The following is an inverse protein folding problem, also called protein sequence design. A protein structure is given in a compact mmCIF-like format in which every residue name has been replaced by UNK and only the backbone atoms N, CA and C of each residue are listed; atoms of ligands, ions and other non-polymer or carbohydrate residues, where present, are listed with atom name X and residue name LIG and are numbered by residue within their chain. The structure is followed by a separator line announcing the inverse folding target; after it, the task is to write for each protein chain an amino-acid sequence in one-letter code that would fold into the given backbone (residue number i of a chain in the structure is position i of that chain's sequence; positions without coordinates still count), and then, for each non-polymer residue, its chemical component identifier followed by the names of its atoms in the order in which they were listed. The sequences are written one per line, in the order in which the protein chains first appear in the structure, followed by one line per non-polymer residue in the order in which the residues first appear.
data_IF_403322321889
#
_entry.id   IF_403322321889
#
_cell.length_a   1.000
_cell.length_b   1.000
_cell.length_c   1.000
_cell.angle_alpha   90.00
_cell.angle_beta   90.00
_cell.angle_gamma   90.00
#
_symmetry.space_group_name_H-M   'P 1'
#
loop_
_entity.id
_entity.type
_entity.pdbx_description
1 polymer ?
#
# COMPACT_ATOMS: atom_id res chain seq x y z
N UNK A 1 -6.83 28.91 -16.90
CA UNK A 1 -7.52 29.40 -17.68
C UNK A 1 -8.71 28.23 -17.81
N UNK A 2 -9.87 28.00 -16.83
CA UNK A 2 -10.62 26.69 -16.88
C UNK A 2 -11.82 27.21 -17.81
N UNK A 3 -11.50 26.38 -18.98
CA UNK A 3 -12.77 26.37 -19.92
C UNK A 3 -14.18 26.26 -19.78
N UNK A 4 -15.36 27.33 -19.44
CA UNK A 4 -16.45 26.55 -19.36
C UNK A 4 -16.58 26.25 -20.54
N UNK A 5 -17.16 24.58 -21.00
CA UNK A 5 -17.59 24.55 -21.50
C UNK A 5 -19.04 23.75 -21.51
N UNK A 6 -19.91 24.31 -22.59
CA UNK A 6 -21.84 24.22 -22.20
C UNK A 6 -21.65 23.05 -22.61
N UNK A 7 -22.49 21.98 -22.47
CA UNK A 7 -23.82 20.84 -22.98
C UNK A 7 -23.54 21.00 -24.07
N UNK A 8 -24.33 22.15 -24.62
CA UNK A 8 -24.74 22.33 -26.05
C UNK A 8 -23.74 22.29 -27.28
N UNK A 9 -22.45 22.40 -26.51
CA UNK A 9 -21.57 22.61 -27.82
C UNK A 9 -20.62 21.50 -28.02
N UNK A 10 -20.81 20.09 -27.37
CA UNK A 10 -20.24 19.10 -27.31
C UNK A 10 -20.81 18.30 -28.56
N UNK A 11 -21.15 18.53 -29.41
CA UNK A 11 -21.13 17.73 -30.90
C UNK A 11 -20.18 18.54 -31.80
N UNK A 12 -20.15 19.78 -31.38
CA UNK A 12 -19.47 21.05 -32.18
C UNK A 12 -17.48 20.19 -32.26
N UNK A 13 -17.84 20.22 -30.63
CA UNK A 13 -16.70 20.38 -30.33
C UNK A 13 -15.64 18.75 -30.26
N UNK A 14 -16.61 18.02 -30.24
CA UNK A 14 -16.39 16.59 -30.79
C UNK A 14 -15.51 16.50 -32.23
N UNK A 15 -16.31 16.96 -32.91
CA UNK A 15 -16.10 16.88 -34.72
C UNK A 15 -14.51 17.73 -34.28
N UNK A 16 -14.23 18.69 -33.73
CA UNK A 16 -12.98 19.56 -34.04
C UNK A 16 -11.87 18.89 -33.19
N UNK A 17 -12.07 18.14 -32.03
CA UNK A 17 -11.15 17.63 -31.20
C UNK A 17 -10.85 16.27 -31.84
N UNK A 18 -11.07 15.27 -32.66
CA UNK A 18 -11.46 14.68 -33.27
C UNK A 18 -10.01 14.50 -34.50
N UNK A 19 -10.32 15.77 -35.13
CA UNK A 19 -9.63 16.44 -36.03
C UNK A 19 -8.06 16.70 -35.25
N UNK A 20 -8.18 17.72 -34.26
CA UNK A 20 -6.86 18.25 -33.78
C UNK A 20 -6.33 17.11 -33.34
N UNK A 21 -6.80 15.76 -32.35
CA UNK A 21 -6.00 14.66 -32.16
C UNK A 21 -5.14 14.24 -33.24
N UNK A 22 -5.32 14.53 -34.37
CA UNK A 22 -4.69 14.06 -35.42
C UNK A 22 -3.69 14.25 -36.02
N UNK A 23 -3.33 15.74 -35.72
CA UNK A 23 -2.25 16.73 -36.43
C UNK A 23 -1.26 16.89 -35.06
N UNK A 24 -1.70 17.28 -33.85
CA UNK A 24 -0.56 17.76 -33.02
C UNK A 24 -0.94 17.03 -31.39
N UNK A 25 0.06 16.82 -31.07
CA UNK A 25 0.32 16.46 -29.50
C UNK A 25 0.07 17.67 -28.44
N UNK A 26 -1.11 17.90 -27.44
CA UNK A 26 -1.46 18.84 -26.73
C UNK A 26 -2.10 18.75 -25.62
N UNK A 27 -1.39 19.16 -24.74
CA UNK A 27 -1.70 18.92 -23.47
C UNK A 27 -3.42 19.27 -23.13
N UNK A 28 -3.54 19.63 -23.44
CA UNK A 28 -5.21 20.03 -23.41
C UNK A 28 -6.08 18.83 -23.69
N UNK A 29 -6.01 18.04 -24.83
CA UNK A 29 -6.11 16.36 -25.22
C UNK A 29 -6.94 16.25 -24.05
N UNK A 30 -6.27 15.73 -22.59
CA UNK A 30 -6.79 15.42 -21.90
C UNK A 30 -7.95 15.81 -21.05
N UNK A 31 -7.92 17.08 -21.11
CA UNK A 31 -9.14 17.96 -20.63
C UNK A 31 -10.44 17.82 -21.56
N UNK A 32 -9.85 17.91 -23.06
CA UNK A 32 -10.84 18.09 -23.84
C UNK A 32 -11.68 16.52 -23.70
N UNK A 33 -10.46 15.00 -24.02
CA UNK A 33 -10.92 13.33 -23.74
C UNK A 33 -12.19 13.84 -22.71
N UNK A 34 -11.72 13.97 -21.42
CA UNK A 34 -12.65 13.96 -19.95
C UNK A 34 -14.19 14.54 -20.30
N UNK A 35 -13.95 15.69 -21.30
CA UNK A 35 -15.32 16.24 -21.32
C UNK A 35 -16.12 15.89 -22.04
N UNK A 36 -15.16 15.07 -23.29
CA UNK A 36 -16.32 14.77 -24.24
C UNK A 36 -16.07 13.18 -23.99
N UNK A 37 -16.01 12.20 -23.41
CA UNK A 37 -15.60 10.71 -23.29
C UNK A 37 -17.13 10.05 -23.62
N UNK A 38 -18.42 10.72 -22.85
CA UNK A 38 -19.45 10.26 -22.84
C UNK A 38 -19.65 10.30 -24.32
N UNK A 39 -19.73 11.31 -25.13
CA UNK A 39 -20.21 11.46 -26.79
C UNK A 39 -19.32 10.79 -27.22
N UNK A 40 -18.40 10.16 -27.57
CA UNK A 40 -17.64 9.56 -27.99
C UNK A 40 -18.09 8.05 -27.97
N UNK A 41 -17.96 7.34 -29.83
CA UNK A 41 -18.12 6.33 -29.56
C UNK A 41 -16.85 5.34 -29.19
N UNK A 42 -16.91 3.94 -29.43
CA UNK A 42 -15.92 3.42 -28.13
C UNK A 42 -14.65 3.26 -29.53
N UNK A 43 -14.74 3.48 -31.11
CA UNK A 43 -13.80 3.42 -31.72
C UNK A 43 -13.31 4.84 -31.79
N UNK A 44 -13.75 5.49 -31.38
CA UNK A 44 -13.42 7.34 -31.77
C UNK A 44 -12.37 7.16 -30.18
N UNK A 45 -12.80 7.04 -28.95
CA UNK A 45 -12.40 6.92 -27.54
C UNK A 45 -11.11 6.03 -27.70
N UNK A 46 -11.23 4.96 -28.69
CA UNK A 46 -9.55 4.10 -28.56
C UNK A 46 -8.77 4.91 -29.40
N UNK A 47 -9.06 5.63 -30.55
CA UNK A 47 -8.11 6.17 -31.64
C UNK A 47 -7.60 7.50 -30.55
N UNK A 48 -8.97 8.34 -30.07
CA UNK A 48 -7.85 9.67 -28.61
C UNK A 48 -7.00 8.92 -27.87
N UNK A 49 -7.46 7.90 -27.12
CA UNK A 49 -6.56 7.44 -25.99
C UNK A 49 -5.72 6.72 -26.50
N UNK A 50 -5.34 6.30 -27.41
CA UNK A 50 -4.03 5.91 -28.05
C UNK A 50 -2.89 7.05 -28.28
N UNK A 51 -3.54 8.33 -28.35
CA UNK A 51 -2.48 9.51 -28.27
C UNK A 51 -2.17 10.08 -27.12
N UNK A 52 -2.84 9.81 -26.08
CA UNK A 52 -2.56 10.33 -24.67
C UNK A 52 -2.84 9.66 -23.70
N UNK A 53 -2.58 8.49 -24.01
CA UNK A 53 -2.85 7.46 -22.71
C UNK A 53 -1.45 7.47 -21.92
N UNK A 54 -0.49 7.82 -22.79
CA UNK A 54 1.00 7.60 -21.67
C UNK A 54 1.06 9.18 -20.89
N UNK A 55 0.08 9.58 -21.06
CA UNK A 55 0.30 11.57 -20.11
C UNK A 55 -0.70 11.14 -18.53
N UNK A 56 -0.68 10.09 -18.64
CA UNK A 56 -1.89 9.68 -16.77
C UNK A 56 -1.89 8.25 -16.92
N UNK A 57 -1.76 7.28 -15.84
CA UNK A 57 -2.50 5.97 -15.39
C UNK A 57 -3.54 5.92 -15.95
N UNK A 58 -4.66 6.78 -15.40
CA UNK A 58 -5.94 6.76 -15.56
C UNK A 58 -6.31 6.51 -17.17
N UNK A 59 -6.12 6.97 -17.88
CA UNK A 59 -5.85 7.42 -19.49
C UNK A 59 -5.26 5.91 -20.38
N UNK A 60 -4.12 5.22 -19.73
CA UNK A 60 -3.64 4.46 -19.97
C UNK A 60 -4.70 3.25 -19.75
N UNK A 61 -5.56 2.92 -18.55
CA UNK A 61 -6.40 1.95 -17.96
C UNK A 61 -7.98 2.55 -18.69
N UNK A 62 -7.91 3.59 -18.94
CA UNK A 62 -9.13 3.70 -20.18
C UNK A 62 -8.97 3.19 -21.52
N UNK A 63 -7.85 3.16 -22.12
CA UNK A 63 -7.30 2.66 -23.40
C UNK A 63 -7.81 1.08 -23.21
N UNK A 64 -7.13 1.12 -22.58
CA UNK A 64 -7.29 -1.02 -22.17
C UNK A 64 -8.29 -1.25 -21.87
N UNK A 65 -9.39 -0.67 -21.59
CA UNK A 65 -11.12 -0.79 -21.15
C UNK A 65 -11.65 -0.76 -22.73
N UNK A 66 -11.28 0.21 -22.98
CA UNK A 66 -11.88 0.32 -24.29
C UNK A 66 -11.36 -0.49 -25.39
N UNK A 67 -10.36 -0.80 -25.54
CA UNK A 67 -9.81 -2.32 -26.27
C UNK A 67 -10.17 -3.22 -25.94
N UNK A 68 -9.93 -3.56 -24.47
CA UNK A 68 -10.88 -5.26 -24.24
C UNK A 68 -12.27 -5.61 -24.64
N UNK A 69 -13.13 -4.20 -24.59
CA UNK A 69 -14.55 -3.87 -25.21
C UNK A 69 -14.30 -4.43 -26.48
N UNK A 70 -13.58 -2.95 -27.10
CA UNK A 70 -13.39 -3.77 -28.56
C UNK A 70 -13.39 -4.84 -29.17
N UNK A 71 -12.72 -5.99 -28.20
CA UNK A 71 -12.50 -7.16 -28.66
C UNK A 71 -11.14 -7.31 -29.00
N UNK A 72 -9.99 -6.55 -28.35
CA UNK A 72 -8.88 -6.50 -28.89
C UNK A 72 -8.06 -6.71 -27.35
N UNK A 73 -8.02 -7.19 -26.63
CA UNK A 73 -7.32 -7.28 -25.32
C UNK A 73 -5.56 -7.93 -25.79
N UNK A 74 -5.03 -8.26 -26.94
CA UNK A 74 -3.71 -8.60 -27.67
C UNK A 74 -3.27 -7.17 -27.33
N UNK A 75 -4.22 -6.24 -28.16
CA UNK A 75 -3.53 -5.11 -28.48
C UNK A 75 -3.88 -4.12 -27.10
N UNK A 76 -4.37 -4.47 -26.28
CA UNK A 76 -4.25 -3.68 -25.06
C UNK A 76 -2.60 -4.12 -24.24
N UNK A 77 -2.44 -5.78 -24.27
CA UNK A 77 -1.49 -6.06 -23.53
C UNK A 77 -0.21 -5.27 -24.23
N UNK A 78 -0.51 -5.62 -25.69
CA UNK A 78 0.97 -4.51 -26.38
C UNK A 78 1.01 -3.52 -26.27
N UNK A 79 0.05 -2.28 -25.49
CA UNK A 79 0.32 -0.75 -24.81
C UNK A 79 0.59 -0.75 -23.96
N UNK A 80 0.40 -1.47 -22.93
CA UNK A 80 0.81 -2.07 -21.33
C UNK A 80 2.46 -2.43 -21.37
N UNK A 81 2.53 -3.07 -22.05
CA UNK A 81 4.00 -3.74 -21.91
C UNK A 81 4.90 -2.45 -22.66
N UNK A 82 4.37 -1.66 -23.68
CA UNK A 82 5.34 -0.76 -24.31
C UNK A 82 5.15 0.28 -23.43
N UNK A 83 4.28 0.59 -22.46
CA UNK A 83 4.86 1.98 -21.52
C UNK A 83 5.34 1.36 -20.33
N UNK A 84 5.14 -0.27 -19.84
CA UNK A 84 6.15 -0.79 -19.24
C UNK A 84 7.11 -0.75 -19.58
N UNK A 85 7.90 -0.89 -20.40
CA UNK A 85 9.51 -0.74 -20.83
C UNK A 85 9.42 0.79 -21.19
N UNK A 86 9.24 1.82 -21.21
CA UNK A 86 9.43 3.64 -21.11
C UNK A 86 9.49 3.48 -20.02
N UNK A 87 8.36 3.26 -19.07
CA UNK A 87 8.32 3.81 -17.90
C UNK A 87 8.42 2.54 -17.43
N UNK A 88 9.78 1.85 -16.72
CA UNK A 88 9.59 1.09 -15.64
C UNK A 88 9.32 1.38 -14.21
N UNK A 89 9.62 3.24 -14.16
CA UNK A 89 9.30 2.75 -12.31
C UNK A 89 8.24 2.38 -12.06
N UNK A 90 7.68 2.35 -10.77
CA UNK A 90 6.63 1.73 -10.66
C UNK A 90 5.78 3.28 -9.63
N UNK A 91 6.14 4.56 -9.77
CA UNK A 91 5.50 5.18 -9.77
C UNK A 91 4.64 5.95 -10.74
N UNK A 92 5.38 5.76 -11.93
CA UNK A 92 4.79 5.88 -13.25
C UNK A 92 3.74 4.82 -14.00
N UNK A 93 4.17 3.84 -13.56
CA UNK A 93 3.57 2.30 -13.99
C UNK A 93 2.88 1.52 -13.07
N UNK A 94 2.19 2.01 -12.74
CA UNK A 94 1.45 1.70 -11.06
C UNK A 94 1.44 0.63 -11.16
N UNK A 95 1.52 -0.25 -9.74
CA UNK A 95 0.49 -1.45 -9.39
C UNK A 95 -0.87 -1.50 -10.13
N UNK A 96 -1.57 -0.87 -10.41
CA UNK A 96 -2.85 -1.16 -10.76
C UNK A 96 -2.88 -1.33 -12.13
N UNK A 97 -2.31 -0.60 -13.09
CA UNK A 97 -1.53 -0.84 -14.67
C UNK A 97 -0.97 -2.30 -14.60
N UNK A 98 0.12 -2.49 -13.87
CA UNK A 98 0.30 -3.89 -13.60
C UNK A 98 -0.40 -4.92 -13.50
N UNK A 99 -0.99 -4.94 -12.39
CA UNK A 99 -2.39 -6.25 -12.31
C UNK A 99 -2.70 -6.01 -13.20
N UNK A 100 -3.24 -4.99 -14.07
CA UNK A 100 -4.11 -5.15 -15.60
C UNK A 100 -3.07 -6.02 -16.58
N UNK A 101 -2.42 -6.00 -16.67
CA UNK A 101 -1.33 -6.11 -17.31
C UNK A 101 -1.45 -7.66 -17.47
N UNK A 102 -0.97 -8.21 -15.87
CA UNK A 102 -0.92 -9.28 -15.34
C UNK A 102 -2.62 -10.00 -16.08
N UNK A 103 -3.30 -9.49 -15.43
CA UNK A 103 -4.58 -10.01 -15.50
C UNK A 103 -5.33 -10.45 -16.88
N UNK A 104 -4.69 -9.37 -18.48
CA UNK A 104 -5.25 -9.52 -19.44
C UNK A 104 -4.10 -10.56 -20.01
N UNK A 105 -2.56 -10.90 -19.73
CA UNK A 105 -1.96 -12.06 -19.84
C UNK A 105 -2.58 -13.54 -19.69
N UNK A 106 -3.24 -13.03 -18.35
CA UNK A 106 -3.58 -14.79 -17.90
C UNK A 106 -4.70 -14.96 -18.77
N UNK A 107 -5.48 -14.25 -19.15
CA UNK A 107 -7.02 -14.23 -19.76
C UNK A 107 -6.65 -14.96 -21.55
N UNK A 108 -5.61 -14.26 -21.70
CA UNK A 108 -4.92 -14.55 -23.24
C UNK A 108 -4.50 -15.96 -23.30
N UNK A 109 -3.99 -16.55 -21.76
CA UNK A 109 -3.38 -17.75 -21.80
C UNK A 109 -2.22 -17.55 -21.96
N UNK A 110 -1.15 -16.11 -22.01
CA UNK A 110 0.10 -15.78 -22.08
C UNK A 110 1.03 -16.08 -20.63
N UNK A 111 2.27 -16.71 -21.03
CA UNK A 111 2.59 -16.34 -19.86
C UNK A 111 2.87 -15.07 -19.08
N UNK A 112 2.51 -14.90 -17.79
CA UNK A 112 2.80 -14.28 -16.82
C UNK A 112 3.31 -14.24 -15.31
N UNK A 113 3.80 -15.41 -14.89
CA UNK A 113 4.08 -16.00 -13.70
C UNK A 113 5.43 -15.20 -13.49
N UNK A 114 6.43 -15.37 -14.13
CA UNK A 114 7.27 -14.39 -14.36
C UNK A 114 7.44 -13.09 -13.61
N UNK A 115 6.23 -12.46 -14.31
CA UNK A 115 5.89 -10.96 -14.55
C UNK A 115 5.54 -10.52 -12.96
N UNK A 116 4.62 -11.63 -11.94
CA UNK A 116 4.38 -11.62 -10.97
C UNK A 116 4.86 -11.49 -9.97
N UNK A 117 6.52 -12.67 -10.22
CA UNK A 117 7.20 -12.66 -9.51
C UNK A 117 8.10 -11.12 -9.41
N UNK A 118 8.30 -10.70 -10.29
CA UNK A 118 9.08 -9.57 -10.51
C UNK A 118 8.45 -8.41 -10.00
N UNK A 119 6.95 -8.37 -10.21
CA UNK A 119 6.43 -7.42 -9.68
C UNK A 119 6.09 -7.06 -7.96
N UNK A 120 5.93 -8.60 -7.29
CA UNK A 120 5.86 -8.44 -6.08
C UNK A 120 7.43 -8.17 -5.27
N UNK A 121 8.60 -8.26 -5.70
CA UNK A 121 9.76 -8.03 -5.48
C UNK A 121 10.00 -6.35 -6.16
N UNK A 122 9.32 -5.45 -7.17
CA UNK A 122 9.33 -4.33 -7.31
C UNK A 122 8.08 -3.07 -6.46
N UNK A 123 7.06 -3.83 -6.62
CA UNK A 123 5.93 -3.08 -5.97
C UNK A 123 6.04 -3.14 -4.55
N UNK A 124 6.35 -4.27 -4.14
CA UNK A 124 6.21 -4.71 -2.71
C UNK A 124 5.38 -4.32 -1.64
N UNK A 125 3.67 -4.74 -2.16
CA UNK A 125 2.87 -4.52 -1.56
C UNK A 125 1.95 -5.67 -0.77
N UNK A 126 1.23 -5.53 0.22
CA UNK A 126 0.51 -6.81 0.85
C UNK A 126 -0.65 -7.23 -0.73
N UNK A 127 -1.44 -6.08 -1.06
CA UNK A 127 -2.32 -5.91 -1.89
C UNK A 127 -2.03 -6.88 -2.99
N UNK A 128 -0.91 -6.27 -3.88
CA UNK A 128 -0.29 -6.76 -4.43
C UNK A 128 -0.06 -8.87 -4.37
N UNK A 129 0.39 -9.12 -3.21
CA UNK A 129 0.31 -10.36 -2.76
C UNK A 129 -0.89 -11.48 -2.79
N UNK A 130 -1.97 -10.47 -2.52
CA UNK A 130 -3.33 -11.19 -2.35
C UNK A 130 -3.84 -11.43 -3.36
N UNK A 131 -3.76 -10.26 -4.66
CA UNK A 131 -3.89 -10.61 -5.86
C UNK A 131 -3.21 -11.38 -6.51
N UNK A 132 -1.98 -11.88 -6.32
CA UNK A 132 -1.00 -12.64 -6.75
C UNK A 132 -1.52 -13.93 -6.60
N UNK A 133 -1.95 -14.39 -5.29
CA UNK A 133 -2.15 -15.47 -5.20
C UNK A 133 -4.00 -15.71 -5.57
N UNK A 134 -4.76 -15.03 -5.73
CA UNK A 134 -6.32 -15.22 -6.43
C UNK A 134 -6.04 -15.53 -8.13
N UNK A 135 -4.87 -14.92 -8.73
CA UNK A 135 -4.52 -15.12 -10.08
C UNK A 135 -3.88 -16.45 -10.02
N UNK A 136 -2.78 -17.50 -8.72
CA UNK A 136 -2.42 -18.38 -9.12
C UNK A 136 -2.22 -18.98 -7.03
N UNK A 137 -3.07 -19.10 -7.27
CA UNK A 137 -3.52 -20.03 -5.61
C UNK A 137 -2.80 -21.44 -5.62
N UNK A 138 -2.76 -21.81 -6.62
CA UNK A 138 -1.68 -23.16 -6.78
C UNK A 138 -0.47 -22.53 -6.02
N UNK A 139 -0.06 -21.46 -6.72
CA UNK A 139 1.69 -21.06 -5.96
C UNK A 139 1.43 -20.47 -5.10
N UNK A 140 0.27 -20.21 -4.20
CA UNK A 140 0.10 -19.60 -3.04
C UNK A 140 1.31 -19.57 -2.02
N UNK A 141 1.69 -20.55 -1.39
CA UNK A 141 3.04 -21.29 -0.76
C UNK A 141 4.62 -20.32 -1.46
N UNK A 142 4.66 -20.42 -2.59
CA UNK A 142 5.42 -20.31 -3.32
C UNK A 142 5.56 -18.42 -2.91
N UNK A 143 4.42 -17.62 -3.13
CA UNK A 143 4.54 -15.84 -3.34
C UNK A 143 4.72 -15.72 -1.97
N UNK A 144 3.93 -16.20 -0.97
CA UNK A 144 4.14 -16.06 0.39
C UNK A 144 5.63 -16.12 0.86
N UNK A 145 6.19 -17.40 0.46
CA UNK A 145 7.68 -16.91 0.91
C UNK A 145 8.54 -16.31 0.07
N UNK A 146 8.34 -15.98 -1.32
CA UNK A 146 9.02 -14.76 -2.03
C UNK A 146 8.51 -13.51 -1.74
N UNK A 147 7.72 -13.37 -0.64
CA UNK A 147 7.03 -11.89 -0.24
C UNK A 147 7.93 -11.90 0.93
N UNK A 148 7.91 -13.26 1.57
CA UNK A 148 8.51 -13.48 3.29
C UNK A 148 9.83 -12.77 3.01
N UNK A 149 10.42 -13.06 2.63
CA UNK A 149 12.18 -13.24 2.16
C UNK A 149 12.22 -11.79 1.42
N UNK A 150 11.48 -11.47 0.73
CA UNK A 150 11.87 -9.53 0.66
C UNK A 150 11.66 -8.68 1.09
N UNK A 151 10.91 -8.84 2.13
CA UNK A 151 9.80 -7.88 3.62
C UNK A 151 9.45 -8.48 4.09
N UNK A 152 9.47 -8.34 5.36
CA UNK A 152 8.76 -8.71 6.85
C UNK A 152 7.87 -7.93 6.53
N UNK A 153 7.87 -6.77 6.56
CA UNK A 153 6.90 -5.76 6.76
C UNK A 153 5.93 -6.13 5.73
N UNK A 154 5.73 -6.23 4.73
CA UNK A 154 4.77 -6.24 3.79
C UNK A 154 4.03 -7.94 4.17
N UNK A 155 5.13 -8.42 4.57
CA UNK A 155 4.40 -10.43 4.95
C UNK A 155 3.44 -9.85 6.09
N UNK A 156 4.15 -9.22 7.40
CA UNK A 156 3.30 -8.96 8.37
C UNK A 156 2.20 -8.37 8.12
N UNK A 157 2.25 -7.31 7.39
CA UNK A 157 0.69 -6.53 7.31
C UNK A 157 -0.24 -7.99 6.27
N UNK A 158 0.24 -8.44 5.10
CA UNK A 158 -0.81 -9.33 4.47
C UNK A 158 -1.16 -10.61 5.76
N UNK A 159 -0.17 -11.23 6.62
CA UNK A 159 -0.53 -11.96 7.70
C UNK A 159 -2.17 -11.25 8.55
N UNK A 160 -1.69 -9.93 8.91
CA UNK A 160 -2.52 -9.06 9.93
C UNK A 160 -3.96 -9.32 9.07
N UNK A 161 -4.20 -8.63 7.62
CA UNK A 161 -5.12 -8.16 6.82
C UNK A 161 -6.08 -10.14 6.88
N UNK A 162 -4.99 -11.17 6.84
CA UNK A 162 -5.31 -12.35 6.30
C UNK A 162 -6.29 -13.06 7.67
N UNK A 163 -6.04 -12.08 8.60
CA UNK A 163 -6.25 -12.77 10.21
C UNK A 163 -5.66 -13.79 10.57
N UNK A 164 -3.90 -14.16 10.11
CA UNK A 164 -3.02 -15.11 10.63
C UNK A 164 -2.21 -14.93 11.27
N UNK A 165 -3.06 -13.89 13.01
CA UNK A 165 -2.45 -13.37 14.10
C UNK A 165 -1.40 -14.39 14.58
N UNK A 166 -1.25 -15.42 14.57
CA UNK A 166 -0.08 -16.34 14.97
C UNK A 166 0.73 -16.24 14.33
N UNK A 167 0.60 -16.70 13.10
CA UNK A 167 1.98 -16.55 12.37
C UNK A 167 2.33 -15.37 12.14
N UNK A 168 1.67 -14.06 12.21
CA UNK A 168 2.00 -12.56 12.48
C UNK A 168 3.02 -12.32 14.08
N UNK A 169 2.34 -13.00 15.03
CA UNK A 169 3.47 -12.77 16.29
C UNK A 169 4.31 -13.76 15.84
N UNK A 170 4.71 -14.63 15.61
CA UNK A 170 5.74 -15.87 15.33
C UNK A 170 6.69 -15.18 14.68
N UNK A 171 6.24 -14.29 13.50
CA UNK A 171 7.39 -13.36 12.70
C UNK A 171 7.57 -12.20 13.37
N UNK A 172 6.84 -11.72 14.63
CA UNK A 172 7.23 -10.38 14.86
C UNK A 172 8.74 -10.78 15.96
N UNK A 173 7.92 -12.00 16.63
CA UNK A 173 9.44 -12.86 17.85
C UNK A 173 10.64 -12.94 16.64
N UNK A 174 10.82 -13.22 15.43
CA UNK A 174 12.07 -13.94 15.04
C UNK A 174 12.27 -12.81 13.96
N UNK A 175 11.70 -12.08 13.48
CA UNK A 175 12.23 -11.07 12.20
C UNK A 175 13.10 -10.24 13.16
N UNK A 176 14.19 -9.98 12.61
CA UNK A 176 15.56 -8.97 12.99
C UNK A 176 15.35 -7.53 11.57
N UNK A 177 14.43 -7.73 10.99
CA UNK A 177 14.02 -6.69 9.65
C UNK A 177 13.02 -5.47 9.74
N UNK A 178 12.26 -6.27 10.77
CA UNK A 178 10.90 -5.73 11.11
C UNK A 178 11.53 -4.41 12.16
N UNK A 179 10.94 -3.18 11.30
CA UNK A 179 11.21 -1.99 11.76
C UNK A 179 10.38 -1.58 13.12
N UNK A 180 11.11 -0.83 14.69
CA UNK A 180 10.60 -0.76 15.97
C UNK A 180 8.94 -0.35 15.52
N UNK A 181 8.59 0.22 14.49
CA UNK A 181 7.01 1.09 14.91
C UNK A 181 6.25 -0.13 14.28
N UNK A 182 6.39 -1.28 13.36
CA UNK A 182 5.80 -2.50 12.82
C UNK A 182 5.32 -3.07 14.37
N UNK A 183 6.78 -3.58 14.48
CA UNK A 183 6.61 -4.12 15.78
C UNK A 183 6.01 -3.41 17.45
N UNK A 184 6.08 -2.34 17.52
CA UNK A 184 5.15 -1.52 18.46
C UNK A 184 3.38 -1.43 18.20
N UNK A 185 3.63 -1.00 16.80
CA UNK A 185 2.08 -1.03 16.37
C UNK A 185 1.35 -2.81 16.63
N UNK A 186 1.90 -3.49 16.27
CA UNK A 186 1.65 -5.12 16.75
C UNK A 186 1.11 -5.89 17.82
N UNK A 187 2.31 -4.92 19.14
CA UNK A 187 2.06 -5.27 20.20
C UNK A 187 0.87 -4.52 21.15
N UNK A 188 0.82 -3.16 20.64
CA UNK A 188 -0.43 -2.40 20.99
C UNK A 188 -1.67 -3.05 20.61
N UNK A 189 -1.85 -3.88 19.37
CA UNK A 189 -3.17 -4.04 19.03
C UNK A 189 -3.08 -5.28 19.74
N UNK A 190 -2.33 -6.01 19.10
CA UNK A 190 -2.41 -7.79 20.27
C UNK A 190 -2.02 -8.40 21.72
N UNK A 191 -1.72 -6.57 22.28
CA UNK A 191 -1.13 -7.25 23.49
C UNK A 191 -2.10 -7.86 24.51
N UNK A 192 -3.42 -7.93 24.74
CA UNK A 192 -4.23 -8.81 25.48
C UNK A 192 -4.45 -10.38 25.04
N UNK A 193 -3.81 -10.65 23.88
CA UNK A 193 -3.56 -11.98 23.31
C UNK A 193 -2.74 -12.52 23.86
N UNK A 194 -1.53 -11.59 23.70
CA UNK A 194 0.12 -12.15 23.55
C UNK A 194 0.38 -11.52 25.39
N UNK A 195 0.04 -11.44 26.21
CA UNK A 195 0.16 -11.20 27.41
C UNK A 195 1.64 -10.97 27.89
N UNK A 196 2.50 -12.20 28.01
CA UNK A 196 3.70 -12.62 28.34
C UNK A 196 4.66 -11.82 27.48
N UNK A 197 4.44 -12.13 25.89
CA UNK A 197 5.19 -11.62 25.16
C UNK A 197 5.34 -9.68 25.16
N UNK A 198 4.12 -8.95 25.16
CA UNK A 198 3.87 -7.71 24.98
C UNK A 198 3.92 -7.42 26.17
N UNK A 199 4.08 -7.88 27.57
CA UNK A 199 5.19 -7.25 28.82
C UNK A 199 6.44 -7.06 28.57
N UNK A 200 6.96 -8.28 28.39
CA UNK A 200 8.65 -8.24 27.88
C UNK A 200 8.97 -7.27 27.35
N UNK A 201 8.05 -6.73 25.88
CA UNK A 201 8.38 -6.08 24.79
C UNK A 201 8.46 -4.86 25.48
N UNK A 202 7.18 -4.23 26.28
CA UNK A 202 7.10 -3.38 26.45
C UNK A 202 7.80 -3.00 27.72
N UNK A 203 8.71 -3.65 28.83
CA UNK A 203 9.18 -3.73 29.43
C UNK A 203 10.49 -3.43 29.19
N UNK A 204 10.91 -3.68 27.84
CA UNK A 204 12.44 -3.45 27.18
C UNK A 204 12.39 -1.96 26.88
N UNK A 205 11.39 -1.59 26.00
CA UNK A 205 10.73 -0.52 25.44
C UNK A 205 11.09 0.77 26.79
N UNK A 206 10.43 0.58 27.74
CA UNK A 206 10.51 1.53 29.32
C UNK A 206 12.09 1.60 29.27
N UNK A 207 13.00 0.43 29.36
CA UNK A 207 14.00 0.58 29.71
C UNK A 207 15.39 1.59 28.78
N UNK A 208 14.71 1.23 27.53
CA UNK A 208 15.56 2.00 26.24
C UNK A 208 14.93 3.61 26.58
N UNK A 209 13.88 3.72 27.06
CA UNK A 209 13.31 5.07 27.38
C UNK A 209 14.04 5.96 28.55
N UNK A 210 14.30 5.15 29.25
CA UNK A 210 14.98 5.25 30.54
C UNK A 210 16.36 5.97 30.77
N UNK A 211 16.90 5.95 29.82
CA UNK A 211 18.20 6.19 29.66
C UNK A 211 17.87 7.49 29.21
N UNK A 212 17.22 8.33 28.37
CA UNK A 212 16.92 9.59 27.86
C UNK A 212 16.02 10.38 28.82
N UNK A 213 16.05 11.81 29.15
CA UNK A 213 15.46 12.62 29.41
C UNK A 213 14.31 13.72 28.67
N UNK A 214 13.41 13.95 29.03
CA UNK A 214 12.23 14.64 28.14
C UNK A 214 11.06 14.20 28.05
N UNK A 215 9.77 15.32 28.37
CA UNK A 215 8.46 14.75 27.96
C UNK A 215 8.13 13.72 26.95
N UNK A 216 8.47 13.89 26.19
CA UNK A 216 8.61 12.54 24.90
C UNK A 216 8.78 11.57 25.42
N UNK A 217 9.91 11.48 25.90
CA UNK A 217 10.05 9.82 26.42
C UNK A 217 9.65 9.69 27.67
N UNK A 218 9.30 10.44 28.76
CA UNK A 218 8.10 9.80 29.62
C UNK A 218 6.95 9.75 29.06
N UNK A 219 6.42 10.19 28.72
CA UNK A 219 4.65 9.83 27.82
C UNK A 219 5.34 8.66 27.20
N UNK A 220 6.22 8.14 26.38
CA UNK A 220 6.80 6.47 25.89
C UNK A 220 6.41 5.65 26.71
N UNK A 221 7.36 6.05 28.07
CA UNK A 221 7.24 5.31 28.97
C UNK A 221 6.10 4.57 30.23
N UNK A 222 5.20 6.12 30.32
CA UNK A 222 3.91 5.71 30.69
C UNK A 222 2.69 5.49 29.78
N UNK A 223 3.00 5.68 28.36
CA UNK A 223 2.31 4.79 27.58
C UNK A 223 2.54 3.22 27.65
N UNK A 224 3.58 2.72 27.52
CA UNK A 224 3.64 1.53 27.43
C UNK A 224 3.27 0.80 28.69
N UNK A 225 3.56 1.65 30.13
CA UNK A 225 3.20 0.72 31.17
C UNK A 225 1.82 0.51 31.41
N UNK A 226 0.89 1.62 30.32
CA UNK A 226 -0.74 1.52 30.35
C UNK A 226 -0.64 0.39 29.53
N UNK A 227 0.28 -0.26 28.44
CA UNK A 227 -0.31 -1.52 28.01
C UNK A 227 -0.10 -2.96 28.51
N UNK A 228 1.17 -2.52 29.18
CA UNK A 228 1.56 -3.59 30.72
C UNK A 228 0.14 -3.71 31.65
N UNK A 229 -0.44 -2.64 31.78
CA UNK A 229 -1.67 -2.30 33.21
C UNK A 229 -2.67 -3.17 32.53
N UNK A 230 -2.95 -3.41 31.29
CA UNK A 230 -4.05 -3.76 30.45
C UNK A 230 -3.96 -5.40 30.30
N UNK A 231 -2.86 -6.43 30.77
CA UNK A 231 -2.88 -7.36 30.64
C UNK A 231 -2.35 -8.03 31.80
N UNK A 232 -1.39 -7.01 32.93
CA UNK A 232 -0.70 -7.86 33.97
C UNK A 232 -0.20 -6.13 34.86
N UNK A 233 -1.69 -6.02 35.42
CA UNK A 233 -1.83 -4.71 36.71
C UNK A 233 -0.77 -4.56 37.52
N UNK A 234 -0.50 -5.82 38.48
CA UNK A 234 0.04 -5.87 39.67
C UNK A 234 1.48 -5.76 38.88
N UNK A 235 2.21 -6.35 37.76
CA UNK A 235 3.12 -5.60 37.46
C UNK A 235 3.95 -4.40 36.77
N UNK A 236 2.57 -3.50 36.01
CA UNK A 236 2.39 -2.50 35.59
C UNK A 236 2.60 -1.46 36.97
N UNK A 237 2.25 -1.39 37.91
CA UNK A 237 1.97 -1.12 39.19
C UNK A 237 3.82 -1.43 39.79
N UNK A 238 3.95 -2.51 40.15
CA UNK A 238 5.52 -3.10 39.97
C UNK A 238 6.86 -2.16 39.96
N UNK A 239 6.80 -2.32 38.62
CA UNK A 239 7.47 -1.71 37.47
C UNK A 239 6.98 0.25 37.98
N UNK A 240 6.11 0.66 37.97
CA UNK A 240 5.83 2.30 38.04
C UNK A 240 6.62 2.39 39.94
N UNK A 241 5.97 1.72 40.27
CA UNK A 241 6.74 1.87 41.28
C UNK A 241 8.37 2.06 41.67
N UNK A 242 9.09 0.50 40.81
CA UNK A 242 10.04 1.04 40.95
C UNK A 242 11.08 2.17 39.98
N UNK A 243 10.25 2.89 39.00
CA UNK A 243 10.88 4.04 38.33
C UNK A 243 10.47 5.34 39.44
N UNK A 244 9.65 5.31 39.92
CA UNK A 244 9.53 6.36 41.32
C UNK A 244 10.56 6.71 41.91
N UNK A 245 10.96 5.06 42.39
CA UNK A 245 11.94 5.17 43.15
C UNK A 245 13.29 5.61 42.98
N UNK A 246 13.63 4.60 41.77
CA UNK A 246 14.82 5.16 41.30
C UNK A 246 15.08 6.43 40.74
N UNK A 247 14.16 6.63 40.00
CA UNK A 247 14.16 7.93 39.35
C UNK A 247 13.51 9.31 39.87
N UNK A 248 13.71 9.11 41.25
CA UNK A 248 13.01 10.35 42.10
C UNK A 248 13.22 11.98 41.48
N UNK A 249 14.68 12.29 40.95
CA UNK A 249 14.94 13.40 40.43
C UNK A 249 13.70 13.97 39.24
N UNK A 250 13.66 13.56 38.75
CA UNK A 250 12.92 13.71 37.52
C UNK A 250 11.46 13.45 37.61
N UNK A 251 10.91 14.50 38.41
CA UNK A 251 9.63 15.21 38.78
C UNK A 251 8.54 14.63 37.62
N UNK A 252 8.80 16.01 36.69
CA UNK A 252 7.42 15.53 35.43
C UNK A 252 7.25 13.60 35.22
N UNK A 253 8.41 13.11 35.31
CA UNK A 253 7.96 11.54 34.88
C UNK A 253 6.89 10.87 36.22
N UNK A 254 7.73 11.42 37.62
CA UNK A 254 7.16 11.29 38.83
C UNK A 254 5.62 11.45 38.84
N UNK A 255 5.67 12.62 38.56
CA UNK A 255 4.13 13.05 38.36
C UNK A 255 3.12 12.56 37.39
N UNK A 256 3.57 12.10 35.81
CA UNK A 256 2.97 11.32 35.40
C UNK A 256 2.37 9.58 35.84
N UNK A 257 3.22 9.50 36.18
CA UNK A 257 3.03 8.35 37.25
C UNK A 257 2.17 8.23 38.18
N UNK A 258 2.33 9.52 38.81
CA UNK A 258 1.21 9.03 40.58
C UNK A 258 -0.18 9.51 39.56
N UNK A 259 -0.60 10.46 38.49
CA UNK A 259 -1.81 10.68 38.04
C UNK A 259 -2.54 9.45 37.27
N UNK A 260 -1.52 8.27 36.86
CA UNK A 260 -1.89 7.19 36.12
C UNK A 260 -1.40 5.65 36.83
N UNK A 261 -0.79 5.93 37.95
CA UNK A 261 -0.20 4.73 39.26
C UNK A 261 -0.29 4.65 40.22
#
# INVERSE_FOLDING_TARGET
MDLIFKDSDQVLLKDWFLKSVKSEENSFHKRYYHFLKDTLSLAERAIVLEKIYHQESSLCLDLVETLVTLKMPGTAIVYLEDLRKVNPDPWIFTQELFIKLVELKKSEGLPFIEDLISGLKKYKTDSLLEKSIELCPERSLELEALVKSNSHYYFLKYLIKRERIEEAHQLVLTSKSLDDQSVLNFFKTYCEKYPSDSTNYFTKLIDKELVHTGDRHYESIVNSLQYIFKVSPSKAVEIASMIKRDYKRRRNLVAMLEQKF
#
